data_IF_727661166302
#
_entry.id   IF_727661166302
#
_cell.length_a   1.000
_cell.length_b   1.000
_cell.length_c   1.000
_cell.angle_alpha   90.00
_cell.angle_beta   90.00
_cell.angle_gamma   90.00
#
_symmetry.space_group_name_H-M   'P 1'
#
loop_
_entity.id
_entity.type
_entity.pdbx_description
1 polymer ?
#
# COMPACT_ATOMS: atom_id res chain seq x y z
N UNK A 1 52.35 33.08 -44.87
CA UNK A 1 50.54 33.83 -45.33
C UNK A 1 50.10 33.21 -44.60
N UNK A 2 49.45 33.89 -43.47
CA UNK A 2 48.99 34.96 -42.92
C UNK A 2 48.94 34.11 -41.24
N UNK A 3 49.89 35.01 -40.61
CA UNK A 3 49.75 36.14 -39.37
C UNK A 3 48.63 35.74 -37.97
N UNK A 4 48.46 35.89 -36.87
CA UNK A 4 49.63 36.46 -36.33
C UNK A 4 48.22 36.41 -34.29
N UNK A 5 49.12 36.66 -33.07
CA UNK A 5 48.57 37.17 -32.06
C UNK A 5 47.76 36.44 -31.38
N UNK A 6 47.91 35.99 -30.10
CA UNK A 6 48.12 37.06 -28.66
C UNK A 6 46.96 37.41 -28.16
N UNK A 7 46.79 36.94 -26.82
CA UNK A 7 46.67 37.87 -25.73
C UNK A 7 45.01 38.30 -25.63
N UNK A 8 43.59 37.76 -25.35
CA UNK A 8 42.81 38.71 -24.69
C UNK A 8 42.04 38.06 -23.65
N UNK A 9 42.03 38.92 -22.77
CA UNK A 9 41.43 38.92 -20.89
C UNK A 9 40.06 38.15 -21.54
N UNK A 10 39.19 37.11 -21.07
CA UNK A 10 38.08 37.21 -21.30
C UNK A 10 37.51 37.70 -19.85
N UNK A 11 36.86 38.36 -19.49
CA UNK A 11 36.31 39.15 -18.27
C UNK A 11 34.52 37.92 -18.68
N UNK A 12 34.32 37.16 -17.65
CA UNK A 12 32.87 36.24 -17.63
C UNK A 12 32.40 37.02 -17.06
N UNK A 13 31.40 37.74 -17.68
CA UNK A 13 29.93 38.54 -17.17
C UNK A 13 29.02 37.50 -17.33
N UNK A 14 28.84 37.14 -15.91
CA UNK A 14 27.53 36.28 -15.38
C UNK A 14 26.23 37.13 -15.36
N UNK A 15 25.93 36.86 -16.60
CA UNK A 15 23.97 37.53 -16.84
C UNK A 15 23.83 36.48 -16.01
N UNK A 16 22.94 36.76 -14.60
CA UNK A 16 21.59 35.92 -13.95
C UNK A 16 20.68 36.21 -15.30
N UNK A 17 20.45 34.72 -15.68
CA UNK A 17 19.41 34.69 -16.33
C UNK A 17 18.20 34.68 -14.98
N UNK A 18 17.45 35.24 -14.95
CA UNK A 18 15.88 35.61 -14.44
C UNK A 18 14.95 34.78 -14.86
N UNK A 19 15.85 33.27 -15.10
CA UNK A 19 14.12 32.57 -15.68
C UNK A 19 12.89 32.99 -14.61
N UNK A 20 12.23 33.50 -15.07
CA UNK A 20 10.78 33.47 -14.65
C UNK A 20 10.21 32.45 -13.87
N UNK A 21 10.39 32.31 -12.79
CA UNK A 21 10.06 31.35 -12.42
C UNK A 21 8.47 31.39 -12.24
N UNK A 22 7.26 31.09 -13.12
CA UNK A 22 6.16 31.61 -12.76
C UNK A 22 6.17 30.51 -11.94
N UNK A 23 5.64 30.99 -10.63
CA UNK A 23 4.81 30.27 -9.73
C UNK A 23 3.49 29.99 -9.98
N UNK A 24 3.06 28.93 -11.07
CA UNK A 24 2.15 28.20 -11.20
C UNK A 24 1.03 27.85 -9.85
N UNK A 25 0.07 29.29 -9.64
CA UNK A 25 -0.73 28.85 -8.42
C UNK A 25 -1.27 27.21 -8.73
N UNK A 26 -1.18 26.70 -7.31
CA UNK A 26 -1.40 25.51 -7.17
C UNK A 26 -2.49 25.35 -7.39
N UNK A 27 -2.69 25.20 -8.51
CA UNK A 27 -4.36 25.55 -9.04
C UNK A 27 -5.83 24.54 -7.91
N UNK A 28 -5.93 25.26 -7.28
CA UNK A 28 -7.41 24.69 -6.71
C UNK A 28 -8.37 24.34 -7.52
N UNK A 29 -8.86 23.36 -8.00
CA UNK A 29 -10.33 23.04 -8.64
C UNK A 29 -11.41 22.75 -7.76
N UNK A 30 -11.91 23.38 -7.73
CA UNK A 30 -13.58 22.84 -6.80
C UNK A 30 -14.30 21.46 -7.18
N UNK A 31 -13.93 20.76 -6.26
CA UNK A 31 -14.79 19.49 -6.70
C UNK A 31 -16.41 19.32 -6.73
N UNK A 32 -16.88 19.27 -7.75
CA UNK A 32 -18.24 19.03 -7.95
C UNK A 32 -18.63 18.04 -7.90
N UNK A 33 -17.98 16.67 -6.98
CA UNK A 33 -19.08 15.51 -6.44
C UNK A 33 -19.39 15.38 -4.95
N UNK A 34 -20.72 14.63 -5.22
CA UNK A 34 -21.18 14.05 -3.94
C UNK A 34 -20.69 13.28 -3.07
N UNK A 35 -19.29 12.69 -3.88
CA UNK A 35 -18.43 11.64 -3.39
C UNK A 35 -17.88 12.04 -1.96
N UNK A 36 -17.59 11.58 -0.75
CA UNK A 36 -16.91 11.85 -0.15
C UNK A 36 -15.67 10.70 0.23
N UNK A 37 -14.67 11.15 0.63
CA UNK A 37 -14.03 9.97 1.08
C UNK A 37 -13.26 10.38 2.40
N UNK A 38 -12.43 9.41 3.52
CA UNK A 38 -11.90 9.78 4.50
C UNK A 38 -11.43 8.57 4.71
N UNK A 39 -9.92 8.29 5.16
CA UNK A 39 -9.08 7.67 5.29
C UNK A 39 -8.17 7.56 6.40
N UNK A 40 -7.46 6.50 6.97
CA UNK A 40 -6.88 6.07 8.02
C UNK A 40 -5.80 4.98 7.95
N UNK A 41 -4.72 4.83 8.30
CA UNK A 41 -3.77 4.08 8.51
C UNK A 41 -3.58 3.65 9.75
N UNK A 42 -3.07 2.74 10.15
CA UNK A 42 -2.64 2.41 11.59
C UNK A 42 -1.73 1.06 11.14
N UNK A 43 -0.46 1.00 12.45
CA UNK A 43 0.50 -0.13 12.74
C UNK A 43 -0.17 -1.19 13.40
N UNK A 44 -0.19 -2.42 12.69
CA UNK A 44 -0.81 -3.25 13.60
C UNK A 44 0.52 -4.60 13.68
N UNK A 45 1.48 -4.15 14.08
CA UNK A 45 2.51 -4.91 14.21
C UNK A 45 2.75 -5.26 15.69
N UNK A 46 2.65 -6.69 15.88
CA UNK A 46 2.56 -7.43 17.22
C UNK A 46 3.40 -6.40 17.80
N UNK A 47 3.19 -6.34 19.42
CA UNK A 47 4.06 -5.27 20.43
C UNK A 47 5.31 -6.17 20.90
N UNK A 48 4.71 -7.61 21.08
CA UNK A 48 6.29 -8.49 21.40
C UNK A 48 6.36 -9.61 20.06
N UNK A 49 7.48 -9.13 19.19
CA UNK A 49 8.00 -10.11 17.68
C UNK A 49 8.60 -10.76 17.91
N UNK A 50 9.73 -11.12 18.99
CA UNK A 50 10.76 -11.94 19.06
C UNK A 50 10.15 -13.20 19.88
N UNK A 51 10.73 -14.40 19.24
CA UNK A 51 10.18 -15.43 18.88
C UNK A 51 8.98 -15.96 17.95
N UNK A 52 7.83 -14.82 17.92
CA UNK A 52 6.71 -15.27 16.95
C UNK A 52 7.01 -15.62 15.57
N UNK A 53 6.12 -17.05 15.12
CA UNK A 53 6.26 -17.76 14.34
C UNK A 53 5.35 -16.85 13.23
N UNK A 54 5.62 -16.76 11.96
CA UNK A 54 5.01 -16.18 10.88
C UNK A 54 4.07 -17.21 10.20
N UNK A 55 3.08 -16.80 9.47
CA UNK A 55 2.00 -17.73 8.96
C UNK A 55 2.61 -18.38 7.62
N UNK A 56 2.73 -17.53 6.75
CA UNK A 56 2.87 -17.95 4.80
C UNK A 56 4.35 -19.11 5.11
N UNK A 57 5.20 -18.41 4.62
CA UNK A 57 6.41 -19.11 4.79
C UNK A 57 6.81 -19.11 6.46
N UNK A 58 6.66 -20.73 7.28
CA UNK A 58 6.52 -20.49 8.69
C UNK A 58 7.97 -20.12 9.17
N UNK A 59 7.78 -19.56 9.86
CA UNK A 59 9.89 -19.34 10.39
C UNK A 59 9.47 -18.56 11.80
N UNK A 60 10.52 -18.85 12.38
CA UNK A 60 10.60 -17.56 13.48
C UNK A 60 10.85 -16.27 13.48
N UNK A 61 10.59 -15.35 13.85
CA UNK A 61 11.08 -13.80 13.60
C UNK A 61 12.07 -13.14 14.67
N UNK A 62 12.88 -12.31 14.89
CA UNK A 62 13.21 -12.13 15.83
C UNK A 62 13.27 -10.56 16.34
N UNK A 63 12.74 -9.23 15.33
CA UNK A 63 12.28 -8.60 15.04
C UNK A 63 11.61 -7.94 13.84
N UNK A 64 11.55 -6.42 13.59
CA UNK A 64 10.59 -6.00 12.13
C UNK A 64 11.43 -5.40 11.12
N UNK A 65 11.25 -5.32 9.74
CA UNK A 65 11.80 -4.89 8.92
C UNK A 65 11.06 -3.89 8.97
N UNK A 66 10.27 -3.99 8.58
CA UNK A 66 9.10 -3.02 8.11
C UNK A 66 8.04 -3.18 8.85
N UNK A 67 6.75 -2.21 9.33
CA UNK A 67 5.83 -2.45 10.07
C UNK A 67 4.45 -2.99 9.07
N UNK A 68 3.97 -3.74 10.01
CA UNK A 68 2.86 -4.05 9.09
C UNK A 68 1.57 -2.94 9.37
N UNK A 69 0.54 -2.81 8.46
CA UNK A 69 -0.37 -1.83 8.54
C UNK A 69 -1.53 -2.30 8.38
N UNK A 70 -2.70 -1.79 8.63
CA UNK A 70 -3.56 -1.38 7.90
C UNK A 70 -4.60 -0.14 7.52
N UNK A 71 -5.09 -0.68 6.33
CA UNK A 71 -5.97 0.52 6.32
C UNK A 71 -7.21 1.13 5.86
N UNK A 72 -8.00 1.54 6.30
CA UNK A 72 -9.24 2.11 5.92
C UNK A 72 -9.58 3.24 5.24
N UNK A 73 -10.36 3.00 4.39
CA UNK A 73 -10.80 3.82 3.38
C UNK A 73 -12.19 3.72 3.15
N UNK A 74 -12.80 5.02 3.70
CA UNK A 74 -14.22 5.19 4.10
C UNK A 74 -14.81 6.69 3.53
N UNK A 75 -15.85 5.95 2.12
CA UNK A 75 -16.31 6.24 1.03
C UNK A 75 -18.00 6.60 1.40
N UNK A 76 -18.29 7.83 1.34
CA UNK A 76 -19.98 8.24 1.19
C UNK A 76 -20.07 9.20 0.15
N UNK A 77 -21.55 8.66 -0.24
CA UNK A 77 -22.46 9.37 -1.39
C UNK A 77 -23.72 10.45 -1.23
N UNK A 78 -23.64 10.45 0.05
CA UNK A 78 -24.78 10.98 0.96
C UNK A 78 -26.21 9.69 1.08
N UNK A 79 -26.28 8.97 0.72
CA UNK A 79 -27.27 7.99 1.06
C UNK A 79 -26.44 6.92 1.14
N UNK A 80 -25.33 6.27 0.97
CA UNK A 80 -24.51 5.14 1.03
C UNK A 80 -23.31 5.39 1.50
N UNK A 81 -22.86 4.51 2.49
CA UNK A 81 -21.62 4.48 3.07
C UNK A 81 -21.03 3.16 2.66
N UNK A 82 -19.61 2.96 2.30
CA UNK A 82 -18.69 1.74 2.63
C UNK A 82 -17.74 2.15 3.31
N UNK A 83 -16.96 1.28 3.60
CA UNK A 83 -15.70 1.04 3.97
C UNK A 83 -14.77 0.24 3.07
N UNK A 84 -13.33 0.37 2.78
CA UNK A 84 -12.51 -0.74 2.49
C UNK A 84 -11.87 -0.81 3.06
N UNK A 85 -11.39 -2.11 3.69
CA UNK A 85 -10.37 -2.38 5.07
C UNK A 85 -9.03 -3.26 4.35
N UNK A 86 -7.86 -2.59 4.15
CA UNK A 86 -6.96 -3.30 3.46
C UNK A 86 -5.96 -4.13 4.94
N UNK A 87 -5.33 -5.50 5.22
CA UNK A 87 -4.66 -5.77 5.89
C UNK A 87 -3.29 -6.17 5.30
N UNK A 88 -1.97 -6.03 6.15
CA UNK A 88 -1.01 -6.61 6.07
C UNK A 88 -0.81 -8.04 6.54
N UNK A 89 -1.55 -8.85 6.06
CA UNK A 89 -2.13 -10.47 6.79
C UNK A 89 -1.92 -11.59 5.68
N UNK A 90 -2.19 -12.65 5.54
CA UNK A 90 -1.87 -14.14 4.99
C UNK A 90 -3.34 -14.21 4.22
N UNK A 91 -4.71 -13.47 5.28
CA UNK A 91 -5.69 -13.77 4.82
C UNK A 91 -6.71 -12.84 5.35
N UNK A 92 -8.07 -12.81 4.70
CA UNK A 92 -9.48 -12.23 5.61
C UNK A 92 -9.74 -13.18 6.08
N UNK A 93 -9.75 -13.86 7.07
CA UNK A 93 -10.86 -15.40 6.85
C UNK A 93 -12.14 -14.55 8.33
N UNK A 94 -13.05 -15.36 8.33
CA UNK A 94 -14.28 -14.92 9.02
C UNK A 94 -14.04 -15.10 10.34
N UNK A 95 -12.99 -15.21 10.69
CA UNK A 95 -12.54 -14.89 12.31
C UNK A 95 -11.87 -13.59 12.55
N UNK A 96 -11.73 -13.18 11.24
CA UNK A 96 -11.14 -11.65 11.14
C UNK A 96 -12.16 -10.27 10.67
N UNK A 97 -12.65 -10.69 9.48
CA UNK A 97 -13.78 -10.10 8.85
C UNK A 97 -15.32 -9.97 9.86
N UNK A 98 -15.49 -11.28 10.58
CA UNK A 98 -17.05 -10.51 11.34
C UNK A 98 -16.57 -9.75 12.33
N UNK A 99 -15.69 -10.04 13.41
CA UNK A 99 -15.32 -9.20 14.35
C UNK A 99 -15.11 -7.68 13.52
N UNK A 100 -14.59 -7.58 12.76
CA UNK A 100 -13.90 -5.92 11.87
C UNK A 100 -14.95 -5.58 11.54
N UNK A 101 -16.10 -6.43 11.12
CA UNK A 101 -16.76 -5.39 10.40
C UNK A 101 -18.02 -5.54 11.71
N UNK A 102 -18.43 -5.89 12.44
CA UNK A 102 -19.10 -5.61 13.66
C UNK A 102 -18.59 -4.29 14.54
N UNK A 103 -17.45 -4.45 14.42
CA UNK A 103 -16.63 -3.41 15.57
C UNK A 103 -16.07 -1.80 14.63
N UNK A 104 -16.24 -1.85 13.10
CA UNK A 104 -16.48 -0.71 12.14
C UNK A 104 -17.82 -0.65 12.19
N UNK A 105 -18.84 -1.12 12.18
CA UNK A 105 -20.24 -0.99 12.30
C UNK A 105 -20.72 -0.18 13.59
N UNK A 106 -19.77 -0.78 15.07
CA UNK A 106 -20.20 -0.30 15.90
C UNK A 106 -19.54 1.80 16.30
N UNK A 107 -18.42 1.86 15.28
CA UNK A 107 -17.78 2.45 15.52
C UNK A 107 -18.21 3.75 14.78
N UNK A 108 -19.13 3.55 13.60
CA UNK A 108 -19.03 4.65 12.11
C UNK A 108 -20.62 4.34 12.06
N UNK A 109 -21.23 3.31 12.13
CA UNK A 109 -22.65 3.34 11.71
C UNK A 109 -22.48 3.05 10.67
N UNK A 110 -21.69 2.24 9.74
CA UNK A 110 -21.93 1.35 8.09
C UNK A 110 -22.30 0.78 8.70
N UNK A 111 -23.10 -0.03 7.24
CA UNK A 111 -23.45 -0.88 8.16
C UNK A 111 -22.67 -2.20 7.31
N UNK A 112 -22.67 -3.46 8.30
CA UNK A 112 -21.69 -4.44 8.07
C UNK A 112 -21.62 -5.12 6.55
N UNK A 113 -22.71 -5.15 6.28
CA UNK A 113 -22.84 -5.78 4.71
C UNK A 113 -21.71 -4.86 3.79
N UNK A 114 -21.51 -3.62 3.65
CA UNK A 114 -21.35 -2.29 3.48
C UNK A 114 -19.46 -2.33 3.23
N UNK A 115 -18.96 -3.29 4.32
CA UNK A 115 -17.94 -3.09 4.44
C UNK A 115 -16.72 -4.11 4.05
N UNK A 116 -16.10 -4.26 3.02
CA UNK A 116 -15.04 -4.86 2.70
C UNK A 116 -13.48 -4.91 3.32
N UNK A 117 -12.96 -6.03 3.63
CA UNK A 117 -12.15 -6.71 4.40
C UNK A 117 -10.88 -7.33 3.63
N UNK A 118 -9.83 -7.13 3.14
CA UNK A 118 -8.82 -7.50 1.93
C UNK A 118 -7.93 -7.72 2.69
N UNK A 119 -6.87 -8.69 2.46
CA UNK A 119 -5.67 -9.00 2.56
C UNK A 119 -4.33 -8.94 1.76
N UNK A 120 -3.56 -8.43 1.78
CA UNK A 120 -2.53 -8.31 1.07
C UNK A 120 -1.74 -9.92 0.22
N UNK A 121 -2.09 -10.74 1.07
CA UNK A 121 -1.84 -12.27 1.23
C UNK A 121 -0.44 -12.29 1.60
N UNK A 122 0.33 -11.67 2.65
CA UNK A 122 1.13 -11.46 3.45
C UNK A 122 2.05 -12.82 4.11
N UNK A 123 3.07 -13.63 3.46
CA UNK A 123 3.56 -14.24 4.57
C UNK A 123 4.51 -14.23 5.14
N UNK A 124 4.59 -12.80 5.86
CA UNK A 124 5.79 -12.76 6.82
C UNK A 124 5.47 -11.85 7.96
N UNK A 125 3.91 -11.94 8.17
CA UNK A 125 2.87 -11.31 9.14
C UNK A 125 2.46 -12.64 10.14
N UNK A 126 1.90 -12.09 11.62
CA UNK A 126 1.72 -12.87 12.60
C UNK A 126 0.45 -13.80 12.44
N UNK A 127 0.23 -15.12 12.73
CA UNK A 127 -1.34 -15.54 12.38
C UNK A 127 -2.87 -14.70 13.53
N UNK A 128 -3.86 -14.89 12.67
CA UNK A 128 -4.80 -13.87 13.76
C UNK A 128 -5.12 -15.54 14.73
N UNK A 129 -5.64 -14.98 15.62
CA UNK A 129 -6.25 -15.72 17.15
C UNK A 129 -7.18 -14.69 17.48
N UNK A 130 -8.44 -14.69 17.89
CA UNK A 130 -9.72 -13.39 18.41
C UNK A 130 -9.27 -13.24 19.78
N UNK A 131 -8.87 -14.22 20.75
CA UNK A 131 -8.61 -14.78 21.63
C UNK A 131 -7.44 -14.34 22.19
N UNK A 132 -6.40 -13.87 21.56
CA UNK A 132 -4.79 -13.24 21.85
C UNK A 132 -5.08 -11.88 21.69
N UNK A 133 -4.14 -11.67 22.84
CA UNK A 133 -4.09 -9.93 23.04
C UNK A 133 -4.04 -9.23 21.53
N UNK A 134 -3.02 -10.09 20.99
CA UNK A 134 -2.74 -9.19 19.86
C UNK A 134 -4.18 -8.76 18.83
N UNK A 135 -5.05 -9.96 18.93
CA UNK A 135 -6.31 -10.21 18.27
C UNK A 135 -7.13 -9.35 18.37
N UNK A 136 -7.39 -8.97 19.76
CA UNK A 136 -8.06 -8.01 20.42
C UNK A 136 -7.55 -6.56 20.09
N UNK A 137 -6.69 -6.27 19.85
CA UNK A 137 -5.61 -5.38 19.52
C UNK A 137 -5.94 -4.50 18.23
N UNK A 138 -5.91 -5.93 17.31
CA UNK A 138 -6.14 -4.94 15.91
C UNK A 138 -7.31 -4.99 15.32
N UNK A 139 -8.67 -5.93 16.33
CA UNK A 139 -9.67 -5.21 15.99
C UNK A 139 -10.18 -4.06 16.46
N UNK A 140 -9.85 -3.82 17.82
CA UNK A 140 -10.11 -2.44 18.31
C UNK A 140 -9.21 -1.24 17.28
N UNK A 141 -8.12 -1.35 16.78
CA UNK A 141 -7.30 -0.87 15.91
C UNK A 141 -8.11 -0.54 14.32
N UNK A 142 -8.53 -1.30 14.07
CA UNK A 142 -9.37 -1.17 13.01
C UNK A 142 -10.60 -0.07 13.24
N UNK A 143 -11.77 -0.34 14.49
CA UNK A 143 -12.74 0.48 14.01
C UNK A 143 -12.36 1.78 14.75
N UNK A 144 -10.90 1.83 15.51
CA UNK A 144 -10.55 3.42 15.72
C UNK A 144 -10.50 3.55 14.23
N UNK A 145 -9.31 3.19 13.63
CA UNK A 145 -8.98 3.39 11.85
C UNK A 145 -10.60 4.12 11.56
N UNK A 146 -11.21 3.22 11.43
CA UNK A 146 -12.63 3.32 10.68
C UNK A 146 -12.96 4.63 11.03
N UNK A 147 -13.42 4.64 12.59
CA UNK A 147 -14.02 6.54 13.48
C UNK A 147 -12.95 7.33 12.85
N UNK A 148 -11.66 7.46 12.63
CA UNK A 148 -11.00 8.56 12.79
C UNK A 148 -11.40 8.84 10.74
N UNK A 149 -11.23 7.51 9.74
CA UNK A 149 -11.56 8.07 8.54
C UNK A 149 -12.90 8.87 8.50
N UNK A 150 -13.56 8.04 9.20
CA UNK A 150 -15.27 8.80 8.68
C UNK A 150 -15.19 10.40 9.64
N UNK A 151 -14.56 10.98 10.61
CA UNK A 151 -14.40 11.62 10.87
C UNK A 151 -14.04 12.94 10.24
N UNK A 152 -12.74 12.46 9.42
CA UNK A 152 -11.75 13.20 8.40
C UNK A 152 -12.47 13.12 6.46
N UNK A 153 -13.60 12.75 6.29
CA UNK A 153 -14.56 13.00 5.08
C UNK A 153 -14.81 14.39 4.63
N UNK A 154 -13.57 14.01 3.33
CA UNK A 154 -13.68 15.72 2.31
C UNK A 154 -14.55 15.47 1.07
N UNK A 155 -15.21 16.33 0.44
CA UNK A 155 -15.69 15.84 -1.00
C UNK A 155 -14.44 15.39 -1.61
N UNK A 156 -14.32 14.50 -2.69
CA UNK A 156 -13.32 13.88 -3.60
C UNK A 156 -13.94 13.85 -4.81
N UNK A 157 -13.13 14.09 -5.93
CA UNK A 157 -12.92 13.23 -6.96
C UNK A 157 -12.21 11.92 -7.10
N UNK A 158 -12.27 10.88 -7.83
CA UNK A 158 -11.85 9.60 -8.20
C UNK A 158 -11.24 9.97 -9.53
N UNK A 159 -9.40 9.64 -9.74
CA UNK A 159 -8.78 9.23 -10.37
C UNK A 159 -8.80 7.96 -10.55
N UNK A 160 -8.57 7.57 -11.95
CA UNK A 160 -8.49 6.01 -12.48
C UNK A 160 -7.33 5.98 -13.25
N UNK A 161 -6.07 5.21 -13.09
CA UNK A 161 -4.58 5.14 -13.93
C UNK A 161 -4.64 3.29 -13.64
N UNK A 162 -4.11 3.01 -14.98
CA UNK A 162 -3.76 1.75 -15.19
C UNK A 162 -1.85 1.60 -15.58
N UNK A 163 -1.44 1.02 -15.24
CA UNK A 163 0.36 0.84 -15.56
C UNK A 163 0.48 -0.94 -15.56
N UNK A 164 1.88 -0.85 -15.29
CA UNK A 164 1.80 -2.58 -15.04
C UNK A 164 3.46 -3.00 -14.44
N UNK A 165 3.00 -3.91 -13.55
CA UNK A 165 4.89 -4.54 -13.35
C UNK A 165 5.32 -5.22 -14.20
N UNK A 166 6.69 -5.78 -14.11
CA UNK A 166 8.03 -6.13 -15.08
C UNK A 166 8.10 -7.57 -13.87
N UNK A 167 7.94 -7.60 -12.50
CA UNK A 167 8.58 -8.74 -12.10
C UNK A 167 7.50 -10.08 -11.41
N UNK A 168 6.12 -9.78 -11.84
CA UNK A 168 4.97 -11.14 -11.63
C UNK A 168 5.63 -12.24 -12.44
N UNK A 169 5.29 -13.21 -12.29
CA UNK A 169 5.45 -14.73 -13.73
C UNK A 169 4.45 -15.66 -12.79
N UNK A 170 3.68 -16.90 -13.40
CA UNK A 170 3.23 -18.27 -13.41
C UNK A 170 4.54 -18.90 -12.31
N UNK A 171 3.61 -19.60 -11.45
CA UNK A 171 4.41 -20.11 -11.15
C UNK A 171 3.52 -21.87 -11.61
N UNK A 172 3.10 -22.39 -12.15
CA UNK A 172 2.23 -23.35 -12.10
C UNK A 172 2.70 -23.68 -13.97
N UNK A 173 3.81 -24.75 -13.82
CA UNK A 173 3.86 -25.15 -15.29
C UNK A 173 2.78 -26.79 -15.08
N UNK A 174 2.31 -26.97 -16.56
CA UNK A 174 2.18 -28.14 -16.96
C UNK A 174 2.99 -29.43 -17.34
N UNK A 175 3.24 -30.33 -16.84
CA UNK A 175 4.01 -31.19 -16.85
C UNK A 175 3.40 -32.59 -16.99
N UNK A 176 3.63 -33.17 -18.19
CA UNK A 176 2.26 -34.87 -18.28
C UNK A 176 1.17 -34.44 -18.01
N UNK A 177 0.20 -33.53 -18.05
CA UNK A 177 -0.96 -33.51 -17.29
C UNK A 177 -1.47 -32.92 -15.94
N UNK A 178 -0.06 -32.65 -15.54
CA UNK A 178 -0.04 -32.33 -13.97
C UNK A 178 0.60 -30.89 -13.45
N UNK A 179 0.04 -29.79 -13.11
CA UNK A 179 0.25 -28.67 -12.53
C UNK A 179 1.15 -28.89 -11.68
N UNK A 180 2.29 -28.32 -11.25
CA UNK A 180 3.68 -28.23 -10.57
C UNK A 180 4.21 -27.27 -10.20
N UNK A 181 4.53 -26.55 -8.94
CA UNK A 181 5.21 -25.27 -8.78
C UNK A 181 6.87 -25.28 -9.10
N UNK A 182 6.62 -24.85 -10.75
CA UNK A 182 8.17 -24.52 -11.44
C UNK A 182 7.47 -22.81 -11.95
N UNK A 183 8.21 -21.84 -12.54
CA UNK A 183 8.20 -20.66 -13.22
C UNK A 183 7.64 -21.07 -14.74
N UNK A 184 6.45 -20.50 -15.11
CA UNK A 184 5.84 -20.79 -16.23
C UNK A 184 6.03 -19.31 -17.03
N UNK A 185 6.86 -18.90 -17.83
CA UNK A 185 6.67 -17.52 -18.15
C UNK A 185 5.94 -17.41 -19.68
N UNK A 186 4.79 -18.73 -20.08
CA UNK A 186 4.53 -18.70 -21.02
C UNK A 186 2.83 -18.39 -20.40
N UNK A 187 2.88 -18.96 -19.06
CA UNK A 187 1.72 -18.89 -18.29
C UNK A 187 0.62 -17.89 -18.11
N UNK A 188 -0.72 -18.01 -17.74
CA UNK A 188 -1.03 -16.77 -18.12
C UNK A 188 -0.45 -15.47 -16.59
N UNK A 189 -0.34 -15.01 -16.75
CA UNK A 189 0.23 -13.84 -15.59
C UNK A 189 -0.74 -11.99 -16.15
N UNK A 190 -1.08 -11.02 -14.75
CA UNK A 190 -2.28 -10.48 -15.18
C UNK A 190 -0.56 -8.95 -14.47
N UNK A 191 -0.07 -8.64 -15.61
CA UNK A 191 0.94 -7.18 -15.70
C UNK A 191 0.45 -6.17 -14.65
N UNK A 192 -0.82 -5.72 -14.51
CA UNK A 192 -1.79 -4.72 -14.44
C UNK A 192 -1.30 -4.43 -13.32
N UNK A 193 -1.18 -3.17 -13.21
CA UNK A 193 -1.36 -2.24 -11.98
C UNK A 193 -2.27 -1.42 -11.90
N UNK A 194 -3.35 -1.17 -11.10
CA UNK A 194 -4.60 -0.66 -11.16
C UNK A 194 -4.56 0.58 -9.89
N UNK A 195 -4.71 1.78 -10.03
CA UNK A 195 -5.02 2.79 -9.13
C UNK A 195 -5.99 3.55 -9.29
N UNK A 196 -6.37 3.85 -7.94
CA UNK A 196 -7.65 4.96 -7.72
C UNK A 196 -6.86 5.89 -6.54
N UNK A 197 -7.27 7.27 -7.51
CA UNK A 197 -6.56 8.61 -6.37
C UNK A 197 -7.49 9.10 -6.10
N UNK A 198 -8.01 9.59 -4.80
CA UNK A 198 -8.87 10.16 -4.49
C UNK A 198 -8.62 12.07 -3.77
N UNK A 199 -8.87 12.62 -4.97
CA UNK A 199 -8.22 14.22 -4.68
C UNK A 199 -9.44 14.85 -4.20
N UNK A 200 -9.09 16.02 -2.98
CA UNK A 200 -10.19 16.51 -2.57
C UNK A 200 -10.23 18.51 -3.41
N UNK A 201 -8.84 17.93 -4.18
CA UNK A 201 -9.28 19.34 -5.30
C UNK A 201 -8.33 20.65 -4.69
N UNK A 202 -7.88 20.21 -3.46
CA UNK A 202 -7.34 21.81 -2.36
C UNK A 202 -5.54 21.41 -3.06
N UNK A 203 -5.30 20.48 -3.35
CA UNK A 203 -3.90 20.56 -3.74
C UNK A 203 -3.44 19.07 -4.60
N UNK A 204 -2.35 18.83 -5.01
CA UNK A 204 -1.58 18.54 -5.39
C UNK A 204 -1.93 17.07 -5.07
N UNK A 205 -1.73 16.67 -3.70
CA UNK A 205 -1.47 15.71 -3.31
C UNK A 205 -2.97 15.01 -2.31
N UNK A 206 -3.09 13.59 -2.94
CA UNK A 206 -4.39 12.95 -2.77
C UNK A 206 -4.20 12.89 -1.30
N UNK A 207 -6.02 12.15 -0.82
CA UNK A 207 -6.41 12.19 0.02
C UNK A 207 -6.09 10.53 0.52
N UNK A 208 -6.18 9.95 -0.50
CA UNK A 208 -5.86 8.52 -0.45
C UNK A 208 -5.38 8.04 -2.00
N UNK A 209 -4.49 6.77 -1.77
CA UNK A 209 -4.30 5.94 -3.11
C UNK A 209 -4.54 4.71 -2.61
N UNK A 210 -5.40 4.14 -3.39
CA UNK A 210 -5.81 2.54 -3.70
C UNK A 210 -4.98 1.67 -4.72
N UNK A 211 -3.93 1.03 -4.44
CA UNK A 211 -3.62 -0.15 -5.71
C UNK A 211 -3.83 -1.40 -5.61
N UNK A 212 -4.09 -1.38 -6.67
CA UNK A 212 -4.25 -3.02 -6.88
C UNK A 212 -3.28 -3.84 -8.12
N UNK A 213 -2.52 -4.79 -7.61
CA UNK A 213 -1.63 -6.01 -8.26
C UNK A 213 -2.27 -7.37 -7.97
N UNK A 214 -1.78 -8.07 -9.03
CA UNK A 214 -1.42 -9.42 -9.16
C UNK A 214 0.06 -9.83 -8.79
N UNK A 215 0.67 -10.48 -7.38
CA UNK A 215 2.10 -10.64 -7.59
C UNK A 215 1.90 -11.59 -5.85
N UNK A 216 2.07 -12.44 -5.64
CA UNK A 216 2.47 -12.91 -4.90
C UNK A 216 2.92 -12.20 -3.70
N UNK A 217 2.85 -11.92 -2.59
CA UNK A 217 4.12 -10.93 -1.69
C UNK A 217 5.49 -12.10 -0.83
N UNK A 218 5.73 -12.37 -1.57
CA UNK A 218 6.94 -13.57 -0.93
C UNK A 218 8.53 -13.06 -1.04
N UNK A 219 8.78 -11.41 -1.16
CA UNK A 219 9.95 -11.18 -2.09
C UNK A 219 10.80 -11.07 -0.86
N UNK A 220 10.37 -11.13 0.36
CA UNK A 220 11.86 -10.55 1.49
C UNK A 220 11.57 -12.29 2.45
N UNK A 221 10.88 -13.15 2.21
CA UNK A 221 10.87 -14.55 2.61
C UNK A 221 12.11 -15.19 2.67
N UNK A 222 13.32 -14.70 1.68
CA UNK A 222 14.47 -15.52 1.78
C UNK A 222 15.69 -14.02 1.87
N UNK A 223 15.25 -13.01 2.18
CA UNK A 223 15.88 -11.53 2.62
C UNK A 223 16.25 -10.75 1.38
N UNK A 224 16.88 -9.72 1.10
CA UNK A 224 16.83 -8.79 0.13
C UNK A 224 18.16 -8.53 -0.01
N UNK A 225 18.40 -7.93 -1.21
CA UNK A 225 20.09 -7.58 -1.89
C UNK A 225 20.63 -6.87 -0.67
N UNK A 226 21.67 -7.61 -0.07
CA UNK A 226 22.54 -7.44 1.02
C UNK A 226 22.33 -8.01 2.11
N UNK A 227 21.27 -8.99 2.35
CA UNK A 227 21.05 -9.80 3.47
C UNK A 227 22.07 -10.99 3.45
N UNK A 228 22.34 -11.24 4.71
CA UNK A 228 23.42 -13.03 4.51
C UNK A 228 22.08 -13.88 4.03
N UNK A 229 22.63 -14.60 3.82
CA UNK A 229 21.51 -15.85 2.93
C UNK A 229 21.03 -16.59 4.46
N UNK A 230 19.83 -16.45 4.48
CA UNK A 230 19.07 -17.44 5.35
C UNK A 230 18.25 -18.49 4.56
N UNK A 231 19.10 -19.49 4.91
CA UNK A 231 18.61 -21.38 4.60
C UNK A 231 17.19 -21.13 5.11
N UNK A 232 16.93 -20.69 6.62
CA UNK A 232 15.53 -21.11 7.14
C UNK A 232 14.37 -19.79 7.01
N UNK A 233 14.88 -19.20 5.86
CA UNK A 233 13.96 -18.08 5.63
C UNK A 233 14.27 -16.72 6.88
N UNK A 234 14.26 -15.42 5.99
CA UNK A 234 14.17 -13.95 6.36
C UNK A 234 13.86 -13.96 7.77
N UNK A 235 14.52 -13.46 9.26
CA UNK A 235 14.51 -13.64 10.38
C UNK A 235 13.70 -12.40 11.07
N UNK A 236 12.71 -11.56 10.07
CA UNK A 236 12.10 -10.64 10.49
C UNK A 236 10.77 -10.55 9.91
N UNK A 237 9.87 -9.92 10.47
CA UNK A 237 8.57 -9.22 10.03
C UNK A 237 8.58 -8.59 8.74
N UNK A 238 7.86 -8.44 8.17
CA UNK A 238 7.92 -7.53 6.80
C UNK A 238 6.28 -7.31 6.11
N UNK A 239 5.50 -6.39 5.72
CA UNK A 239 4.91 -6.06 4.84
C UNK A 239 4.98 -6.36 3.29
N UNK A 240 6.41 -7.03 3.40
CA UNK A 240 6.66 -7.39 1.65
C UNK A 240 6.47 -6.28 0.73
N UNK A 241 6.58 -6.74 -0.81
CA UNK A 241 6.57 -5.64 -1.64
C UNK A 241 5.35 -4.62 -1.89
N UNK A 242 3.45 -5.72 -0.94
CA UNK A 242 2.67 -4.57 -1.03
C UNK A 242 3.10 -3.38 -0.38
N UNK A 243 3.74 -3.54 1.06
CA UNK A 243 3.96 -2.84 1.81
C UNK A 243 5.29 -1.57 1.25
N UNK A 244 5.94 -2.28 0.90
CA UNK A 244 6.92 -1.24 0.34
C UNK A 244 6.67 0.04 -0.68
N UNK A 245 5.31 -0.62 -1.68
CA UNK A 245 4.42 -0.05 -2.95
C UNK A 245 4.10 0.98 -2.03
N UNK A 246 3.70 1.05 -0.87
CA UNK A 246 2.40 2.01 0.07
C UNK A 246 3.47 2.48 0.73
N UNK A 247 4.33 2.59 1.38
CA UNK A 247 5.52 3.44 1.82
C UNK A 247 6.30 4.36 0.65
N UNK A 248 6.30 3.85 -0.98
CA UNK A 248 7.19 4.83 -1.94
C UNK A 248 6.29 5.49 -1.94
N UNK A 249 4.68 5.27 -2.08
CA UNK A 249 3.81 6.22 -2.99
C UNK A 249 3.49 7.12 -1.98
N UNK A 250 3.36 6.92 -0.73
CA UNK A 250 3.53 7.61 0.76
C UNK A 250 4.31 9.18 0.30
N UNK A 251 5.53 8.75 0.61
CA UNK A 251 7.13 9.26 0.52
C UNK A 251 6.65 10.40 -0.92
N UNK A 252 6.19 9.93 -1.57
CA UNK A 252 6.38 10.31 -3.39
C UNK A 252 5.44 11.48 -2.68
N UNK A 253 4.74 11.93 -1.33
CA UNK A 253 4.03 12.73 -1.47
C UNK A 253 3.88 13.23 0.17
N UNK A 254 5.21 13.43 0.60
CA UNK A 254 5.81 14.10 1.45
C UNK A 254 4.85 13.37 2.94
N UNK A 255 4.61 11.83 3.05
CA UNK A 255 4.07 11.10 3.98
C UNK A 255 2.76 12.03 4.15
N UNK A 256 1.92 12.76 3.53
CA UNK A 256 0.66 13.44 3.87
C UNK A 256 -0.21 12.61 2.91
N UNK A 257 -0.17 11.74 1.80
CA UNK A 257 -1.23 10.57 1.69
C UNK A 257 -1.29 9.33 2.45
N UNK A 258 -2.61 8.37 2.19
CA UNK A 258 -2.38 7.28 2.73
C UNK A 258 -2.13 6.22 1.91
N UNK A 259 -1.87 5.03 1.24
CA UNK A 259 -1.76 4.70 0.30
C UNK A 259 -2.21 3.16 1.08
N UNK A 260 -3.25 2.19 0.27
CA UNK A 260 -3.72 1.41 0.61
C UNK A 260 -3.41 0.33 -0.97
N UNK A 261 -3.19 -1.36 -0.31
CA UNK A 261 -2.85 -2.04 -1.32
C UNK A 261 -4.36 -3.12 -1.09
N UNK A 262 -4.73 -3.69 -2.54
CA UNK A 262 -5.44 -4.76 -2.76
C UNK A 262 -4.79 -5.73 -3.40
N UNK A 263 -5.02 -6.73 -3.22
CA UNK A 263 -4.46 -8.60 -3.80
C UNK A 263 -5.51 -8.65 -4.67
N UNK A 264 -4.52 -9.00 -5.94
CA UNK A 264 -5.75 -9.72 -6.90
C UNK A 264 -5.52 -11.14 -6.80
N UNK A 265 -5.94 -11.59 -8.04
CA UNK A 265 -5.89 -13.07 -8.31
C UNK A 265 -4.27 -13.52 -8.73
N UNK A 266 -3.26 -13.85 -7.22
CA UNK A 266 -1.62 -14.04 -7.49
C UNK A 266 -1.79 -15.41 -6.63
#
# INVERSE_FOLDING_TARGET
MHQIFRNLCLVLLLTPCLSSVTNVAEGQSAVKSNLRAGVAKVDITPAEVKQLEVVGHRRKVTGVRDPLRAGVLVLDDGQTKVAIVTLDLIGAYSEIVTPARAQIEKETGIPAANIMVAASHNHSGPGFDADSRWGKELINKLGAAAKQAASKMTPVTVGYGEDKIGFSVNRRKVINGRAVVRLNEDGPNDPRVKVLRFDDGKSLTPVAVLMHAVCHPCFFTWGDKGSLPYPDGFPKMSADFPGEAQTFVEMCYGNQTSSLFLQGCA
#
